data_IF_703687744578
#
_entry.id   IF_703687744578
#
_cell.length_a   1.000
_cell.length_b   1.000
_cell.length_c   1.000
_cell.angle_alpha   90.00
_cell.angle_beta   90.00
_cell.angle_gamma   90.00
#
_symmetry.space_group_name_H-M   'P 1'
#
loop_
_entity.id
_entity.type
_entity.pdbx_description
1 polymer ?
#
# COMPACT_ATOMS: atom_id res chain seq x y z
N UNK A 1 -23.12 -0.60 -32.62
CA UNK A 1 -24.39 -1.67 -31.61
C UNK A 1 -24.22 -2.92 -31.51
N UNK A 2 -24.06 -3.59 -32.65
CA UNK A 2 -23.93 -5.45 -32.12
C UNK A 2 -23.06 -5.59 -31.12
N UNK A 3 -22.19 -5.06 -30.44
CA UNK A 3 -21.17 -5.29 -29.21
C UNK A 3 -21.85 -4.90 -27.84
N UNK A 4 -22.69 -3.77 -28.09
CA UNK A 4 -23.37 -3.20 -26.88
C UNK A 4 -23.49 -4.43 -25.62
N UNK A 5 -24.41 -5.32 -26.00
CA UNK A 5 -24.87 -6.37 -25.11
C UNK A 5 -23.70 -6.74 -24.39
N UNK A 6 -22.42 -7.23 -24.84
CA UNK A 6 -21.18 -7.82 -24.37
C UNK A 6 -20.67 -6.64 -23.70
N UNK A 7 -20.27 -5.61 -24.25
CA UNK A 7 -19.76 -4.59 -23.03
C UNK A 7 -20.84 -3.80 -21.98
N UNK A 8 -21.68 -4.34 -22.29
CA UNK A 8 -22.89 -4.07 -20.44
C UNK A 8 -22.34 -5.33 -19.75
N UNK A 9 -22.67 -6.65 -20.65
CA UNK A 9 -22.14 -7.59 -19.18
C UNK A 9 -20.96 -7.74 -18.69
N UNK A 10 -19.79 -7.50 -19.51
CA UNK A 10 -18.29 -7.48 -19.11
C UNK A 10 -18.26 -6.12 -18.35
N UNK A 11 -19.02 -5.09 -18.78
CA UNK A 11 -19.07 -3.85 -17.19
C UNK A 11 -19.79 -4.17 -15.89
N UNK A 12 -20.67 -4.64 -15.98
CA UNK A 12 -21.28 -5.29 -14.78
C UNK A 12 -21.02 -6.39 -13.77
N UNK A 13 -20.00 -7.24 -14.92
CA UNK A 13 -18.71 -8.45 -13.83
C UNK A 13 -17.63 -7.80 -13.47
N UNK A 14 -17.13 -6.42 -14.29
CA UNK A 14 -16.16 -5.60 -13.32
C UNK A 14 -16.62 -4.86 -12.46
N UNK A 15 -17.98 -4.16 -12.31
CA UNK A 15 -18.26 -3.68 -11.25
C UNK A 15 -18.48 -4.58 -10.19
N UNK A 16 -18.95 -5.78 -10.36
CA UNK A 16 -19.41 -6.92 -9.16
C UNK A 16 -18.17 -7.15 -8.54
N UNK A 17 -16.66 -7.25 -9.16
CA UNK A 17 -15.32 -7.84 -9.16
C UNK A 17 -15.41 -6.54 -7.66
N UNK A 18 -15.08 -5.45 -8.67
CA UNK A 18 -14.49 -4.44 -7.55
C UNK A 18 -15.66 -4.00 -6.59
N UNK A 19 -16.94 -3.99 -6.45
CA UNK A 19 -17.51 -4.27 -5.27
C UNK A 19 -17.01 -5.23 -4.16
N UNK A 20 -16.73 -6.45 -5.06
CA UNK A 20 -16.46 -7.59 -3.65
C UNK A 20 -14.77 -7.62 -3.53
N UNK A 21 -14.16 -6.90 -3.69
CA UNK A 21 -12.86 -6.76 -3.70
C UNK A 21 -13.03 -5.75 -2.61
N UNK A 22 -13.74 -4.43 -2.97
CA UNK A 22 -13.91 -3.21 -1.58
C UNK A 22 -14.05 -4.00 -0.30
N UNK A 23 -15.35 -4.44 -0.30
CA UNK A 23 -16.30 -5.32 1.00
C UNK A 23 -15.04 -6.19 1.83
N UNK A 24 -14.44 -7.14 0.99
CA UNK A 24 -13.19 -7.89 1.64
C UNK A 24 -12.59 -7.32 2.25
N UNK A 25 -11.74 -6.26 1.62
CA UNK A 25 -10.47 -5.55 1.90
C UNK A 25 -11.28 -4.62 2.69
N UNK A 26 -12.00 -3.69 3.18
CA UNK A 26 -12.53 -3.46 4.08
C UNK A 26 -12.72 -4.50 5.76
N UNK A 27 -13.41 -5.55 5.03
CA UNK A 27 -13.46 -6.39 6.53
C UNK A 27 -11.92 -7.13 7.12
N UNK A 28 -11.11 -7.26 6.07
CA UNK A 28 -9.80 -7.51 6.82
C UNK A 28 -9.25 -6.44 7.65
N UNK A 29 -9.40 -5.28 7.01
CA UNK A 29 -8.12 -4.12 7.05
C UNK A 29 -9.17 -3.61 8.53
N UNK A 30 -10.33 -3.33 9.14
CA UNK A 30 -11.21 -3.25 10.44
C UNK A 30 -10.66 -4.30 11.22
N UNK A 31 -10.09 -5.27 11.24
CA UNK A 31 -9.33 -6.00 12.25
C UNK A 31 -7.98 -5.73 12.32
N UNK A 32 -6.95 -4.79 11.67
CA UNK A 32 -6.03 -4.87 11.76
C UNK A 32 -5.67 -3.44 13.06
N UNK A 33 -4.90 -3.61 13.80
CA UNK A 33 -4.54 -3.13 15.19
C UNK A 33 -4.12 -1.53 14.62
N UNK A 34 -3.21 -1.83 13.69
CA UNK A 34 -2.67 -0.41 13.37
C UNK A 34 -2.61 0.04 11.75
N UNK A 35 -2.89 0.66 11.20
CA UNK A 35 -3.23 0.90 9.72
C UNK A 35 -2.74 2.48 9.39
N UNK A 36 -1.41 2.75 10.40
CA UNK A 36 -0.55 3.86 9.68
C UNK A 36 0.35 3.46 8.68
N UNK A 37 0.40 4.54 7.39
CA UNK A 37 1.40 3.68 6.24
C UNK A 37 2.25 5.67 6.31
N UNK A 38 3.16 5.46 5.60
CA UNK A 38 4.44 6.23 4.89
C UNK A 38 3.90 6.05 3.55
N UNK A 39 4.12 6.96 2.61
CA UNK A 39 4.33 6.72 1.33
C UNK A 39 5.79 7.20 0.56
N UNK A 40 6.29 6.64 -0.03
CA UNK A 40 7.80 7.25 -0.88
C UNK A 40 7.27 7.94 -2.18
N UNK A 41 5.80 7.91 -2.49
CA UNK A 41 5.36 7.91 -3.94
C UNK A 41 4.35 8.61 -3.83
N UNK A 42 4.40 9.93 -4.71
CA UNK A 42 2.92 10.40 -4.79
C UNK A 42 1.33 9.83 -5.18
N UNK A 43 1.90 8.23 -5.80
CA UNK A 43 1.08 8.00 -6.36
C UNK A 43 -0.21 6.96 -5.74
N UNK A 44 0.13 7.07 -4.39
CA UNK A 44 -1.19 5.99 -3.98
C UNK A 44 -2.04 6.72 -3.10
N UNK A 45 -2.24 8.29 -2.88
CA UNK A 45 -3.23 8.73 -2.87
C UNK A 45 -4.37 8.57 -2.62
N UNK A 46 -5.24 8.22 -3.85
CA UNK A 46 -6.12 7.53 -3.91
C UNK A 46 -6.57 5.98 -3.53
N UNK A 47 -5.32 4.80 -3.18
CA UNK A 47 -5.79 3.71 -2.86
C UNK A 47 -5.66 3.66 -1.61
N UNK A 48 -5.10 4.73 -0.54
CA UNK A 48 -4.86 4.94 0.65
C UNK A 48 -5.88 5.28 1.33
N UNK A 49 -6.58 6.57 0.69
CA UNK A 49 -7.57 6.70 0.88
C UNK A 49 -8.87 5.74 0.85
N UNK A 50 -9.10 5.61 -0.34
CA UNK A 50 -9.95 4.16 -0.85
C UNK A 50 -9.99 2.46 0.33
N UNK A 51 -8.59 2.45 0.89
CA UNK A 51 -8.59 1.77 1.54
C UNK A 51 -9.16 2.23 3.25
N UNK A 52 -8.96 3.47 3.61
CA UNK A 52 -8.97 3.99 4.71
C UNK A 52 -7.92 4.09 5.41
N UNK A 53 -6.69 3.80 5.14
CA UNK A 53 -5.69 3.81 5.53
C UNK A 53 -4.73 5.30 5.89
N UNK A 54 -4.47 5.12 7.18
CA UNK A 54 -3.64 6.35 7.82
C UNK A 54 -2.68 7.05 7.20
N UNK A 55 -2.74 8.21 6.39
CA UNK A 55 -1.12 8.49 5.72
C UNK A 55 -0.60 9.36 7.21
N UNK A 56 0.56 8.93 7.45
CA UNK A 56 1.30 9.76 8.57
C UNK A 56 2.29 10.92 7.33
N UNK A 57 2.66 10.26 6.75
CA UNK A 57 3.49 11.19 6.12
C UNK A 57 3.65 10.97 4.48
N UNK A 58 4.30 11.77 3.32
CA UNK A 58 4.64 10.90 1.84
C UNK A 58 5.94 11.86 2.18
N UNK A 59 7.03 11.05 1.49
CA UNK A 59 8.52 11.36 1.71
C UNK A 59 8.66 11.15 -0.37
N UNK A 60 8.19 11.74 -0.92
CA UNK A 60 9.00 11.61 -2.23
C UNK A 60 10.58 11.84 -2.82
N UNK A 61 11.19 11.16 -2.84
CA UNK A 61 12.58 11.34 -2.96
C UNK A 61 12.66 10.57 -3.83
N UNK A 62 14.15 10.99 -4.90
CA UNK A 62 15.25 10.33 -5.93
C UNK A 62 15.96 9.50 -4.99
N UNK A 63 16.51 8.54 -5.21
CA UNK A 63 17.52 7.76 -4.64
C UNK A 63 19.30 8.52 -4.34
N UNK A 64 19.42 9.50 -5.28
CA UNK A 64 20.38 10.68 -5.09
C UNK A 64 20.09 11.39 -3.43
N UNK A 65 18.66 11.65 -3.13
CA UNK A 65 17.93 12.61 -2.47
C UNK A 65 18.21 11.37 -1.00
N UNK A 66 18.11 10.55 -0.64
CA UNK A 66 18.31 9.35 0.58
C UNK A 66 19.48 9.97 1.21
N UNK A 67 20.09 11.38 1.49
CA UNK A 67 20.86 11.00 2.16
C UNK A 67 20.71 11.33 3.70
N UNK A 68 22.09 11.32 4.55
CA UNK A 68 22.26 10.48 5.99
C UNK A 68 21.11 11.32 6.95
N UNK A 69 20.94 12.51 6.47
CA UNK A 69 19.78 13.70 6.96
C UNK A 69 18.18 13.13 6.56
N UNK A 70 18.11 13.03 5.62
CA UNK A 70 16.26 12.16 4.91
C UNK A 70 16.49 10.98 5.66
N UNK A 71 17.20 9.82 5.98
CA UNK A 71 17.19 8.96 6.48
C UNK A 71 17.15 8.74 7.64
N UNK A 72 17.70 9.62 8.57
CA UNK A 72 17.59 10.23 10.09
C UNK A 72 15.72 10.37 10.09
N UNK A 73 15.73 11.60 9.27
CA UNK A 73 13.81 11.72 9.69
C UNK A 73 12.99 11.32 8.92
N UNK A 74 13.21 9.83 7.69
CA UNK A 74 12.62 8.80 7.84
C UNK A 74 12.47 7.81 9.26
N UNK A 75 13.78 7.64 9.33
CA UNK A 75 13.41 6.91 10.32
C UNK A 75 12.91 7.38 12.12
N UNK A 76 12.73 8.76 12.06
CA UNK A 76 12.38 9.36 13.33
C UNK A 76 10.70 9.27 12.75
N UNK A 77 10.19 9.50 11.70
CA UNK A 77 8.98 9.87 11.02
C UNK A 77 7.99 8.28 11.65
N UNK A 78 9.00 7.16 10.89
CA UNK A 78 8.38 5.63 11.57
C UNK A 78 8.38 5.34 12.87
N UNK A 79 9.31 5.69 13.61
CA UNK A 79 9.56 5.32 14.96
C UNK A 79 8.50 6.50 15.78
N UNK A 80 8.30 8.11 15.67
CA UNK A 80 7.45 8.30 16.79
C UNK A 80 5.88 8.26 16.45
N UNK A 81 5.52 7.70 14.57
CA UNK A 81 4.44 7.49 15.01
C UNK A 81 4.06 5.78 14.91
N UNK A 82 4.81 5.12 15.16
CA UNK A 82 4.39 3.54 15.05
C UNK A 82 3.98 3.22 13.99
N UNK A 83 4.91 3.48 12.51
CA UNK A 83 4.09 3.31 11.33
C UNK A 83 4.26 1.77 11.22
N UNK A 84 3.33 1.27 10.82
CA UNK A 84 3.09 -0.33 10.51
C UNK A 84 3.66 -0.39 8.89
N UNK A 85 3.65 0.41 8.07
CA UNK A 85 3.97 -0.16 6.55
C UNK A 85 4.37 1.37 5.66
N UNK A 86 4.90 0.91 5.13
CA UNK A 86 6.09 1.94 4.28
C UNK A 86 5.82 1.31 2.71
N UNK A 87 5.13 2.69 1.86
CA UNK A 87 4.56 2.03 0.61
C UNK A 87 5.28 3.12 -0.79
N UNK A 88 6.06 2.00 -1.44
CA UNK A 88 6.94 2.40 -2.48
C UNK A 88 6.15 1.98 -4.14
N UNK A 89 6.49 2.82 -5.30
CA UNK A 89 5.97 2.09 -6.35
C UNK A 89 7.37 1.62 -7.27
N UNK A 90 9.05 1.40 -6.50
CA UNK A 90 10.00 0.97 -7.00
C UNK A 90 10.38 0.72 -5.78
N UNK A 91 11.48 -0.31 -6.00
CA UNK A 91 12.25 -0.71 -4.96
C UNK A 91 13.87 0.28 -4.16
N UNK A 92 13.35 0.95 -3.22
CA UNK A 92 14.22 1.79 -2.79
C UNK A 92 15.47 1.29 -2.09
N UNK A 93 16.52 2.34 -2.33
CA UNK A 93 17.61 1.82 -2.21
C UNK A 93 18.58 1.08 -0.95
N UNK A 94 19.34 0.31 -0.63
CA UNK A 94 19.16 -0.51 0.83
C UNK A 94 19.36 0.33 1.91
N UNK A 95 19.77 1.63 1.88
CA UNK A 95 20.06 2.35 3.56
C UNK A 95 18.25 2.61 3.85
N UNK A 96 17.60 2.99 2.54
CA UNK A 96 16.20 3.31 2.84
C UNK A 96 15.64 2.02 3.27
N UNK A 97 15.86 0.52 2.90
CA UNK A 97 15.33 -0.71 3.44
C UNK A 97 15.88 -0.76 4.78
N UNK A 98 16.96 -0.87 4.74
CA UNK A 98 17.57 -0.75 6.57
C UNK A 98 17.18 -0.10 7.02
N UNK A 99 16.81 1.58 7.36
CA UNK A 99 15.82 2.33 7.83
C UNK A 99 14.70 1.78 8.17
N UNK A 100 13.76 1.61 7.33
CA UNK A 100 12.46 1.42 7.07
C UNK A 100 12.57 0.04 8.61
N UNK A 101 13.25 -0.79 8.47
CA UNK A 101 12.87 -2.28 8.80
C UNK A 101 13.58 -2.15 10.37
N UNK A 102 14.72 -1.09 10.79
CA UNK A 102 15.33 -0.44 12.04
C UNK A 102 14.14 0.41 12.72
N UNK A 103 12.96 1.11 12.61
CA UNK A 103 11.94 1.58 12.66
C UNK A 103 11.08 0.00 13.05
N UNK A 104 11.19 -0.62 12.53
CA UNK A 104 9.74 -2.20 12.32
C UNK A 104 8.43 -2.16 11.71
N UNK A 105 9.07 -1.40 10.75
CA UNK A 105 7.80 -0.85 9.92
C UNK A 105 7.97 -2.06 8.74
N UNK A 106 6.86 -2.49 7.78
CA UNK A 106 6.89 -3.30 6.42
C UNK A 106 7.50 -2.59 5.29
N UNK A 107 8.36 -2.58 4.56
CA UNK A 107 8.18 -2.12 3.26
C UNK A 107 7.47 -3.21 1.64
N UNK A 108 6.79 -2.47 1.90
CA UNK A 108 6.04 -2.87 0.44
C UNK A 108 5.46 -2.31 -0.89
N UNK A 109 6.57 -2.47 -2.03
CA UNK A 109 6.20 -2.54 -3.55
C UNK A 109 5.40 -2.64 -4.13
N UNK A 110 4.27 -1.78 -4.57
CA UNK A 110 3.19 -1.82 -5.38
C UNK A 110 3.86 -1.82 -6.90
N UNK A 111 2.59 -2.77 -7.87
CA UNK A 111 2.97 -2.63 -9.09
C UNK A 111 2.49 -1.27 -9.48
N UNK A 112 2.75 -0.57 -10.49
CA UNK A 112 1.67 0.35 -11.37
C UNK A 112 1.55 0.27 -12.83
N UNK A 113 2.33 -0.42 -13.43
CA UNK A 113 3.05 -1.48 -14.79
C UNK A 113 2.39 -2.22 -15.27
N UNK A 114 1.56 -2.74 -14.68
CA UNK A 114 1.38 -3.94 -15.09
C UNK A 114 -0.20 -4.54 -16.29
N UNK A 115 0.12 -5.52 -17.10
CA UNK A 115 -0.82 -5.32 -18.24
C UNK A 115 -1.90 -5.19 -18.30
N UNK A 116 -2.87 -6.00 -17.00
CA UNK A 116 -3.99 -5.47 -16.47
C UNK A 116 -3.77 -5.03 -14.82
N UNK A 117 -4.97 -3.69 -15.31
CA UNK A 117 -4.58 -2.40 -13.72
C UNK A 117 -5.78 -3.41 -12.65
N UNK A 118 -6.73 -4.64 -13.23
CA UNK A 118 -7.41 -4.90 -12.47
C UNK A 118 -7.25 -5.71 -11.27
N UNK A 119 -6.40 -7.03 -11.96
CA UNK A 119 -5.66 -8.22 -11.65
C UNK A 119 -4.23 -7.19 -10.46
N UNK A 120 -3.49 -6.34 -10.74
CA UNK A 120 -2.57 -5.63 -10.13
C UNK A 120 -3.01 -5.13 -9.39
N UNK A 121 -4.07 -4.03 -9.09
CA UNK A 121 -4.57 -3.63 -7.79
C UNK A 121 -5.68 -4.43 -6.80
N UNK A 122 -5.92 -5.63 -7.36
CA UNK A 122 -6.09 -7.01 -6.78
C UNK A 122 -4.82 -7.00 -5.84
N UNK A 123 -3.64 -7.81 -6.65
CA UNK A 123 -2.82 -8.09 -5.55
C UNK A 123 -2.02 -6.94 -5.00
N UNK A 124 -2.18 -5.83 -5.20
CA UNK A 124 -1.58 -4.67 -4.34
C UNK A 124 -2.66 -4.68 -3.01
N UNK A 125 -3.82 -4.54 -3.33
CA UNK A 125 -4.41 -4.31 -2.09
C UNK A 125 -4.49 -5.60 -0.65
N UNK A 126 -4.38 -6.65 -1.84
CA UNK A 126 -3.69 -7.83 -0.80
C UNK A 126 -2.17 -8.25 -0.12
N UNK A 127 -1.77 -7.48 -0.86
CA UNK A 127 -0.27 -7.10 -0.19
C UNK A 127 -0.47 -6.30 0.62
N UNK A 128 -1.39 -5.58 0.71
CA UNK A 128 -1.19 -4.09 1.58
C UNK A 128 -2.51 -5.24 3.07
N UNK A 129 -3.48 -5.75 2.74
CA UNK A 129 -4.63 -6.76 3.95
C UNK A 129 -3.19 -7.69 4.95
N UNK A 130 -2.30 -7.88 3.65
CA UNK A 130 -1.76 -9.21 4.77
C UNK A 130 -0.63 -8.87 5.63
N UNK A 131 -0.02 -7.42 5.02
CA UNK A 131 1.12 -6.85 5.28
C UNK A 131 0.76 -5.82 6.84
N UNK A 132 -1.08 -5.61 7.15
CA UNK A 132 -1.56 -4.86 7.96
C UNK A 132 -2.20 -5.73 9.09
N UNK A 133 -3.08 -6.85 8.34
CA UNK A 133 -3.68 -7.87 9.26
C UNK A 133 -2.69 -8.94 9.68
N UNK A 134 -1.84 -9.52 9.40
CA UNK A 134 -1.07 -10.42 10.21
C UNK A 134 0.00 -10.04 11.80
N UNK A 135 -0.07 -8.49 11.97
CA UNK A 135 0.41 -8.47 12.96
C UNK A 135 0.08 -8.54 14.14
N UNK A 136 -1.12 -9.71 14.14
CA UNK A 136 -1.45 -10.26 15.81
C UNK A 136 -1.15 -11.68 15.43
N UNK A 137 -0.42 -12.21 15.39
CA UNK A 137 0.45 -13.33 16.07
C UNK A 137 1.73 -13.96 16.52
N UNK A 138 2.26 -12.95 17.43
CA UNK A 138 3.33 -14.18 17.96
C UNK A 138 3.38 -13.64 18.95
N UNK A 139 2.50 -14.53 19.77
CA UNK A 139 2.09 -15.09 21.10
C UNK A 139 1.42 -16.51 21.45
N UNK A 140 2.31 -17.83 21.04
CA UNK A 140 1.75 -18.88 21.52
C UNK A 140 2.81 -19.88 21.01
#
# INVERSE_FOLDING_TARGET
>A
PAAKPKIEANLAAFKQQLLKLSASSEAALAGADNLSVVSLSDRFGYLISGLNLELIDSQVLTDEQWTPEALGKLSATLKDNDVALVLDHRQPPEPVKAAIEAAGSRLLVLGIDGADPLIELQGDIQGIVKALGGSGSVAR
#
